data_IF_314238188643
#
_entry.id   IF_314238188643
#
_cell.length_a   1.000
_cell.length_b   1.000
_cell.length_c   1.000
_cell.angle_alpha   90.00
_cell.angle_beta   90.00
_cell.angle_gamma   90.00
#
_symmetry.space_group_name_H-M   'P 1'
#
loop_
_entity.id
_entity.type
_entity.pdbx_description
1 polymer ?
#
# COMPACT_ATOMS: atom_id res chain seq x y z
N UNK A 1 -22.26 33.39 -34.74
CA UNK A 1 -22.70 31.86 -34.21
C UNK A 1 -21.20 30.61 -34.51
N UNK A 2 -20.30 31.22 -35.16
CA UNK A 2 -18.92 30.70 -35.45
C UNK A 2 -17.95 31.05 -33.99
N UNK A 3 -18.21 32.06 -33.44
CA UNK A 3 -17.21 32.38 -32.13
C UNK A 3 -17.99 31.86 -31.35
N UNK A 4 -19.21 31.57 -30.70
CA UNK A 4 -19.82 30.76 -29.57
C UNK A 4 -19.95 29.41 -29.65
N UNK A 5 -19.76 28.62 -30.76
CA UNK A 5 -18.68 27.09 -31.16
C UNK A 5 -17.42 27.10 -30.21
N UNK A 6 -16.38 28.23 -30.29
CA UNK A 6 -15.45 28.23 -30.03
C UNK A 6 -15.14 28.41 -28.56
N UNK A 7 -16.03 29.71 -27.95
CA UNK A 7 -16.32 29.35 -26.34
C UNK A 7 -17.05 28.24 -25.84
N UNK A 8 -17.51 27.52 -26.21
CA UNK A 8 -18.24 26.14 -25.65
C UNK A 8 -17.19 24.82 -25.83
N UNK A 9 -16.70 25.06 -26.67
CA UNK A 9 -15.58 24.19 -27.22
C UNK A 9 -14.36 23.99 -26.44
N UNK A 10 -13.93 25.66 -26.07
CA UNK A 10 -13.14 25.76 -24.68
C UNK A 10 -13.69 25.06 -23.49
N UNK A 11 -14.73 25.65 -23.07
CA UNK A 11 -15.30 25.25 -22.04
C UNK A 11 -15.37 24.03 -21.77
N UNK A 12 -15.64 23.01 -22.33
CA UNK A 12 -15.47 21.68 -22.37
C UNK A 12 -13.86 20.71 -21.93
N UNK A 13 -12.98 22.12 -22.27
CA UNK A 13 -11.45 21.26 -21.56
C UNK A 13 -11.33 21.91 -20.47
N UNK A 14 -12.25 22.29 -19.09
CA UNK A 14 -11.79 22.57 -17.92
C UNK A 14 -12.65 21.34 -17.17
N UNK A 15 -13.11 20.20 -17.53
CA UNK A 15 -13.91 19.52 -16.82
C UNK A 15 -13.46 18.04 -16.92
N UNK A 16 -12.68 17.83 -17.65
CA UNK A 16 -11.24 16.59 -17.55
C UNK A 16 -10.28 16.62 -16.63
N UNK A 17 -9.99 17.49 -15.21
CA UNK A 17 -9.32 16.87 -14.06
C UNK A 17 -9.72 15.81 -13.37
N UNK A 18 -10.43 14.58 -13.11
CA UNK A 18 -10.70 13.45 -12.06
C UNK A 18 -9.36 13.97 -11.84
N UNK A 19 -9.16 14.59 -10.50
CA UNK A 19 -7.86 14.40 -9.58
C UNK A 19 -7.60 13.25 -9.39
N UNK A 20 -6.50 13.09 -9.74
CA UNK A 20 -5.44 11.53 -9.42
C UNK A 20 -5.81 11.33 -7.62
N UNK A 21 -6.60 10.60 -7.44
CA UNK A 21 -6.48 10.00 -6.19
C UNK A 21 -5.04 10.30 -5.45
N UNK A 22 -4.97 11.01 -4.63
CA UNK A 22 -3.92 11.65 -4.00
C UNK A 22 -3.47 10.71 -3.16
N UNK A 23 -2.82 9.57 -2.86
CA UNK A 23 -2.59 8.68 -1.69
C UNK A 23 -2.23 9.47 -0.44
N UNK A 24 -3.08 9.10 0.55
CA UNK A 24 -2.50 9.65 2.04
C UNK A 24 -1.41 9.16 2.23
N UNK A 25 -0.52 10.48 2.82
CA UNK A 25 0.95 10.53 3.11
C UNK A 25 1.56 9.31 4.17
N UNK A 26 0.66 9.46 4.82
CA UNK A 26 0.79 9.31 5.61
C UNK A 26 -0.31 7.25 6.66
N UNK A 27 0.12 6.70 5.41
CA UNK A 27 -0.71 5.49 5.70
C UNK A 27 0.33 4.32 5.42
N UNK A 28 -0.11 3.32 6.16
CA UNK A 28 0.49 1.87 5.76
C UNK A 28 0.71 1.79 4.49
N UNK A 29 -0.13 1.98 3.51
CA UNK A 29 -0.28 1.63 1.99
C UNK A 29 0.47 2.69 1.12
N UNK A 30 0.85 3.91 1.98
CA UNK A 30 1.59 4.99 0.94
C UNK A 30 3.50 3.85 1.12
N UNK A 31 3.99 3.70 2.14
CA UNK A 31 5.08 3.39 2.82
C UNK A 31 4.88 1.92 1.61
N UNK A 32 3.65 0.99 1.93
CA UNK A 32 3.88 -0.47 0.78
C UNK A 32 4.49 0.05 -0.84
N UNK A 33 3.77 1.23 -1.03
CA UNK A 33 3.62 1.49 -2.57
C UNK A 33 5.40 2.32 -2.90
N UNK A 34 5.24 3.13 -1.78
CA UNK A 34 7.11 3.77 -1.67
C UNK A 34 8.18 2.34 -1.96
N UNK A 35 7.72 1.92 -1.14
CA UNK A 35 8.56 0.63 -1.08
C UNK A 35 8.66 -0.16 -2.50
N UNK A 36 7.53 -0.46 -3.16
CA UNK A 36 7.43 -0.78 -4.67
C UNK A 36 8.23 -0.03 -5.49
N UNK A 37 7.58 1.20 -5.44
CA UNK A 37 8.11 2.39 -6.16
C UNK A 37 9.83 1.97 -6.19
N UNK A 38 10.57 2.26 -4.95
CA UNK A 38 11.92 1.74 -5.13
C UNK A 38 12.54 0.84 -5.56
N UNK A 39 11.97 -0.51 -5.76
CA UNK A 39 11.65 -1.66 -6.20
C UNK A 39 12.08 -1.78 -7.57
N UNK A 40 11.37 -1.28 -8.16
CA UNK A 40 10.61 -0.81 -9.43
C UNK A 40 12.46 -0.09 -10.24
N UNK A 41 12.53 0.95 -9.44
CA UNK A 41 13.57 1.51 -10.21
C UNK A 41 14.94 1.48 -9.51
N UNK A 42 15.37 0.13 -8.92
CA UNK A 42 16.06 -0.55 -8.54
C UNK A 42 17.15 0.23 -7.32
N UNK A 43 16.68 1.36 -6.64
CA UNK A 43 16.86 2.02 -5.56
C UNK A 43 16.87 1.31 -3.79
N UNK A 44 17.99 1.09 -4.08
CA UNK A 44 18.07 -0.36 -2.62
C UNK A 44 18.36 1.22 -1.26
N UNK A 45 19.24 1.93 -1.85
CA UNK A 45 19.08 2.87 -0.68
C UNK A 45 17.89 3.83 -0.03
N UNK A 46 17.46 4.12 -0.81
CA UNK A 46 16.14 4.65 -0.92
C UNK A 46 15.06 3.49 -0.37
N UNK A 47 15.03 2.29 -0.33
CA UNK A 47 14.66 1.32 -0.05
C UNK A 47 14.84 1.09 1.16
N UNK A 48 16.02 1.11 2.21
CA UNK A 48 16.24 0.60 3.40
C UNK A 48 15.95 1.93 4.22
N UNK A 49 15.85 3.28 3.62
CA UNK A 49 15.70 4.09 4.44
C UNK A 49 13.96 4.13 4.78
N UNK A 50 13.21 3.66 4.40
CA UNK A 50 11.46 2.88 4.84
C UNK A 50 11.49 1.98 5.87
N UNK A 51 12.76 1.21 6.32
CA UNK A 51 12.01 0.65 6.99
C UNK A 51 12.35 1.61 8.55
N UNK A 52 12.10 0.97 10.28
CA UNK A 52 12.30 1.41 11.05
C UNK A 52 13.64 1.91 11.61
N UNK A 53 13.91 3.18 12.41
CA UNK A 53 15.51 3.33 12.65
C UNK A 53 15.79 2.30 13.40
N UNK A 54 17.18 2.11 13.36
CA UNK A 54 17.63 0.31 14.32
C UNK A 54 17.04 -0.92 14.36
N UNK A 55 16.48 -1.29 13.24
CA UNK A 55 15.84 -2.39 12.68
C UNK A 55 17.16 -3.10 11.59
N UNK A 56 18.55 -1.89 11.91
CA UNK A 56 19.81 -2.50 10.43
C UNK A 56 19.49 -2.98 9.19
N UNK A 57 20.05 -3.40 8.22
CA UNK A 57 19.86 -3.42 6.93
C UNK A 57 19.05 -4.82 7.23
N UNK A 58 17.57 -4.80 7.07
CA UNK A 58 16.44 -5.99 6.95
C UNK A 58 16.40 -6.91 5.98
N UNK A 59 16.89 -6.56 4.92
CA UNK A 59 17.26 -7.04 3.73
C UNK A 59 18.50 -6.94 2.84
N UNK A 60 19.06 -8.11 1.85
CA UNK A 60 19.86 -7.87 1.90
C UNK A 60 20.20 -7.35 0.23
N UNK A 61 20.99 -6.62 -0.03
CA UNK A 61 21.10 -6.43 -1.84
C UNK A 61 20.61 -7.49 -2.66
N UNK A 62 21.13 -8.76 -2.27
CA UNK A 62 20.88 -9.69 -3.27
C UNK A 62 19.56 -10.30 -2.94
N UNK A 63 18.45 -10.26 -1.79
CA UNK A 63 17.31 -10.14 -1.92
C UNK A 63 16.27 -9.36 -2.26
N UNK A 64 16.81 -7.71 -2.20
CA UNK A 64 16.23 -6.64 -3.19
C UNK A 64 16.48 -7.18 -4.48
N UNK A 65 17.67 -7.86 -5.55
CA UNK A 65 17.39 -8.08 -6.97
C UNK A 65 16.44 -9.14 -6.65
N UNK A 66 16.33 -9.87 -6.24
CA UNK A 66 15.26 -11.13 -6.03
C UNK A 66 13.55 -10.23 -5.98
N UNK A 67 13.28 -9.62 -5.18
CA UNK A 67 12.25 -8.78 -5.64
C UNK A 67 11.91 -7.87 -6.52
N UNK A 68 12.70 -7.61 -6.93
CA UNK A 68 12.82 -6.55 -8.40
C UNK A 68 12.43 -7.31 -9.47
N UNK A 69 12.49 -9.26 -9.48
CA UNK A 69 12.51 -10.13 -10.20
C UNK A 69 11.13 -10.41 -10.27
N UNK A 70 10.32 -10.66 -9.34
CA UNK A 70 8.70 -10.87 -8.61
C UNK A 70 8.06 -9.57 -9.21
N UNK A 71 8.63 -8.66 -9.00
CA UNK A 71 7.33 -7.36 -8.99
C UNK A 71 7.06 -6.35 -10.63
N UNK A 72 5.41 -6.86 -10.73
CA UNK A 72 5.15 -6.41 -11.93
C UNK A 72 4.56 -4.82 -11.90
N UNK A 73 3.49 -4.50 -13.04
CA UNK A 73 3.89 -3.77 -13.13
C UNK A 73 1.91 -3.09 -12.54
N UNK A 74 0.85 -4.05 -12.57
CA UNK A 74 -0.14 -4.08 -11.57
C UNK A 74 0.35 -4.55 -9.59
N UNK A 75 -0.18 -3.52 -8.95
CA UNK A 75 -0.23 -4.47 -8.03
C UNK A 75 -1.40 -3.96 -6.84
N UNK A 76 -2.06 -5.10 -6.31
CA UNK A 76 -3.14 -5.12 -5.26
C UNK A 76 -2.66 -4.78 -4.01
N UNK A 77 -3.15 -3.63 -3.18
CA UNK A 77 -2.82 -3.21 -2.27
C UNK A 77 -3.93 -3.84 -0.60
N UNK A 78 -4.02 -4.66 0.35
CA UNK A 78 -3.96 -4.97 1.07
C UNK A 78 -3.86 -4.52 2.45
N UNK A 79 -4.83 -4.21 3.54
CA UNK A 79 -4.35 -3.96 4.90
C UNK A 79 -4.80 -4.94 5.73
N UNK A 80 -4.23 -5.18 6.40
CA UNK A 80 -4.27 -6.48 7.57
C UNK A 80 -3.70 -6.08 8.89
N UNK A 81 -4.54 -6.47 9.85
CA UNK A 81 -4.12 -5.87 11.61
C UNK A 81 -4.08 -7.59 11.92
N UNK A 82 -3.01 -7.95 12.55
CA UNK A 82 -3.07 -8.99 13.46
C UNK A 82 -3.26 -8.75 14.83
N UNK A 83 -4.37 -9.19 15.46
CA UNK A 83 -5.18 -9.07 16.93
C UNK A 83 -4.36 -10.53 17.54
N UNK A 84 -3.57 -10.48 18.57
CA UNK A 84 -2.71 -11.61 19.48
C UNK A 84 -3.27 -11.53 20.83
N UNK A 85 -3.82 -12.50 21.30
CA UNK A 85 -4.71 -12.67 22.78
C UNK A 85 -3.55 -13.59 23.63
N UNK A 86 -3.94 -13.28 24.64
CA UNK A 86 -2.87 -13.34 25.82
C UNK A 86 -3.12 -15.06 25.92
N UNK A 87 -4.18 -15.75 25.29
CA UNK A 87 -4.12 -17.17 25.13
C UNK A 87 -3.07 -17.98 24.02
N UNK A 88 -3.09 -16.58 23.04
CA UNK A 88 -1.73 -17.01 21.88
C UNK A 88 -2.31 -17.54 20.44
N UNK A 89 -3.66 -17.17 20.58
CA UNK A 89 -4.61 -17.26 19.62
C UNK A 89 -4.32 -15.79 18.69
N UNK A 90 -4.46 -15.99 17.40
CA UNK A 90 -4.27 -14.94 16.73
C UNK A 90 -5.41 -14.63 15.92
N UNK A 91 -5.93 -13.97 15.42
CA UNK A 91 -7.00 -13.12 14.17
C UNK A 91 -6.40 -12.20 13.34
N UNK A 92 -6.19 -12.24 11.84
CA UNK A 92 -5.53 -11.70 10.91
C UNK A 92 -6.82 -10.93 10.36
N UNK A 93 -7.15 -9.84 10.67
CA UNK A 93 -8.12 -8.68 9.75
C UNK A 93 -7.22 -7.95 8.54
N UNK A 94 -9.06 -8.48 7.28
CA UNK A 94 -8.49 -7.73 6.68
C UNK A 94 -9.74 -6.56 6.35
N UNK A 95 -8.58 -5.21 6.02
CA UNK A 95 -9.62 -4.40 6.13
C UNK A 95 -9.97 -3.89 4.32
N UNK A 96 -11.31 -2.97 4.41
CA UNK A 96 -11.79 -2.69 2.95
C UNK A 96 -10.63 -0.97 2.63
N UNK A 97 -10.36 -0.94 1.75
CA UNK A 97 -9.75 0.48 1.35
C UNK A 97 -10.73 1.38 1.50
N UNK A 98 -9.99 2.32 2.84
CA UNK A 98 -10.64 3.40 3.07
C UNK A 98 -10.96 4.47 1.69
N UNK A 99 -12.44 4.51 1.38
CA UNK A 99 -12.83 5.76 0.72
C UNK A 99 -12.75 6.84 1.69
N UNK A 100 -12.26 7.97 0.67
CA UNK A 100 -12.23 9.71 1.09
C UNK A 100 -13.04 9.75 2.05
N UNK A 101 -14.82 9.30 1.97
CA UNK A 101 -16.41 10.04 2.57
C UNK A 101 -15.97 8.99 4.11
N UNK A 102 -15.16 7.65 4.17
CA UNK A 102 -15.41 7.24 5.03
C UNK A 102 -14.60 7.48 6.54
N UNK A 103 -15.72 7.91 7.35
CA UNK A 103 -14.68 8.43 8.59
C UNK A 103 -13.40 7.26 9.31
N UNK A 104 -14.34 5.93 9.15
CA UNK A 104 -14.18 4.91 10.11
C UNK A 104 -13.40 3.67 8.58
N UNK A 105 -12.83 2.82 9.25
CA UNK A 105 -12.28 1.66 8.43
C UNK A 105 -13.71 0.59 8.77
N UNK A 106 -13.59 -0.35 7.84
CA UNK A 106 -14.44 -1.62 7.50
C UNK A 106 -13.96 -2.62 7.20
N UNK A 107 -14.21 -3.84 8.20
CA UNK A 107 -13.36 -5.31 8.16
C UNK A 107 -14.68 -5.59 7.04
N UNK A 108 -13.69 -6.09 6.05
CA UNK A 108 -13.80 -7.24 4.70
C UNK A 108 -13.66 -8.81 4.94
N UNK A 109 -12.72 -9.01 5.94
CA UNK A 109 -12.71 -10.62 6.71
C UNK A 109 -11.79 -10.50 8.07
N UNK A 110 -12.82 -11.70 8.80
CA UNK A 110 -11.63 -12.21 10.21
C UNK A 110 -11.24 -13.76 9.93
N UNK A 111 -9.94 -13.83 9.75
CA UNK A 111 -9.55 -15.32 9.61
C UNK A 111 -8.69 -15.25 11.32
N UNK A 112 -9.30 -16.86 11.68
CA UNK A 112 -8.82 -17.33 12.56
C UNK A 112 -7.31 -17.77 11.90
N UNK A 113 -6.10 -17.25 12.39
CA UNK A 113 -4.37 -17.78 12.38
C UNK A 113 -4.32 -19.80 12.70
N UNK A 114 -4.41 -20.61 11.77
CA UNK A 114 -3.79 -21.81 12.17
C UNK A 114 -2.96 -21.75 13.04
N UNK A 115 -2.95 -22.82 14.14
CA UNK A 115 -1.67 -23.46 14.66
C UNK A 115 -0.59 -23.20 14.20
N UNK A 116 -0.60 -24.31 13.33
CA UNK A 116 1.06 -24.47 12.25
C UNK A 116 1.62 -22.82 11.77
N UNK A 117 0.94 -21.89 11.78
CA UNK A 117 1.28 -20.88 11.12
C UNK A 117 1.47 -19.20 12.23
N UNK A 118 1.48 -19.86 13.81
CA UNK A 118 1.38 -19.08 14.72
C UNK A 118 2.75 -18.57 14.64
N UNK A 119 3.64 -19.57 14.50
CA UNK A 119 5.16 -19.21 15.03
C UNK A 119 5.53 -18.32 13.91
N UNK A 120 5.28 -18.29 12.41
CA UNK A 120 5.46 -17.06 11.26
C UNK A 120 5.39 -15.58 11.83
N UNK A 121 4.30 -15.55 12.62
CA UNK A 121 4.45 -14.02 13.27
C UNK A 121 5.22 -13.69 14.82
N UNK A 122 5.58 -14.77 15.23
CA UNK A 122 6.65 -14.50 16.11
C UNK A 122 7.91 -14.08 15.55
N UNK A 123 8.16 -12.77 15.61
CA UNK A 123 9.21 -11.86 15.73
C UNK A 123 10.27 -11.96 16.60
N UNK A 124 11.64 -11.86 16.31
CA UNK A 124 12.39 -11.90 17.78
C UNK A 124 12.77 -10.65 18.10
#
# INVERSE_FOLDING_TARGET
MKKLFIIIALLSILTSCKTKKVMEPDTPTNAAWLMKFQIDQGNYDAFQSLFYEDTGDQVSKEKFQNLKEITTAGTNFKNYELLTFENGEMFLIEFAPKQEDEEEYKIVDVKVVPEEMISFFKHK
#
